data_IF_496629628026
#
_entry.id   IF_496629628026
#
_cell.length_a   1.000
_cell.length_b   1.000
_cell.length_c   1.000
_cell.angle_alpha   90.00
_cell.angle_beta   90.00
_cell.angle_gamma   90.00
#
_symmetry.space_group_name_H-M   'P 1'
#
loop_
_entity.id
_entity.type
_entity.pdbx_description
1 polymer ?
#
# COMPACT_ATOMS: atom_id res chain seq x y z
N UNK A 1 10.23 2.60 -10.96
CA UNK A 1 9.83 1.52 -12.10
C UNK A 1 9.39 0.73 -11.50
N UNK A 2 7.59 0.23 -10.76
CA UNK A 2 6.88 -0.37 -10.75
C UNK A 2 5.25 0.08 -11.65
N UNK A 3 5.34 1.08 -11.94
CA UNK A 3 4.16 1.78 -12.71
C UNK A 3 4.01 1.10 -13.78
N UNK A 4 5.03 0.52 -14.95
CA UNK A 4 4.25 -0.17 -15.91
C UNK A 4 3.93 -1.40 -15.44
N UNK A 5 3.98 -2.28 -14.71
CA UNK A 5 3.54 -3.48 -13.97
C UNK A 5 2.72 -2.74 -13.78
N UNK A 6 2.39 -2.08 -12.64
CA UNK A 6 0.87 -1.93 -12.24
C UNK A 6 -0.44 -1.49 -13.02
N UNK A 7 0.18 -0.38 -13.96
CA UNK A 7 -0.66 -0.79 -15.09
C UNK A 7 -0.65 -1.65 -16.03
N UNK A 8 -0.35 -2.56 -16.45
CA UNK A 8 -0.56 -3.87 -17.02
C UNK A 8 -1.63 -4.59 -15.96
N UNK A 9 -1.43 -4.71 -14.93
CA UNK A 9 -1.93 -5.22 -13.99
C UNK A 9 -3.24 -4.78 -13.92
N UNK A 10 -3.61 -3.33 -13.89
CA UNK A 10 -5.06 -3.04 -13.89
C UNK A 10 -5.91 -3.06 -15.00
N UNK A 11 -5.61 -3.21 -16.10
CA UNK A 11 -5.37 -3.04 -18.00
C UNK A 11 -5.78 -4.53 -17.79
N UNK A 12 -5.45 -5.55 -16.86
CA UNK A 12 -6.04 -6.93 -17.19
C UNK A 12 -7.15 -7.49 -16.19
N UNK A 13 -6.99 -6.38 -14.93
CA UNK A 13 -7.73 -6.93 -14.02
C UNK A 13 -9.43 -6.64 -13.99
N UNK A 14 -9.31 -5.10 -14.50
CA UNK A 14 -10.76 -4.14 -15.22
C UNK A 14 -12.08 -5.39 -16.26
N UNK A 15 -11.07 -6.27 -17.03
CA UNK A 15 -12.16 -6.98 -17.97
C UNK A 15 -12.66 -7.99 -16.62
N UNK A 16 -11.99 -8.73 -16.34
CA UNK A 16 -12.60 -9.65 -15.20
C UNK A 16 -13.38 -9.48 -14.10
N UNK A 17 -13.25 -8.16 -13.57
CA UNK A 17 -13.96 -8.26 -12.15
C UNK A 17 -14.99 -7.41 -12.57
N UNK A 18 -15.58 -6.97 -13.53
CA UNK A 18 -16.96 -6.55 -13.72
C UNK A 18 -17.27 -4.62 -13.51
N UNK A 19 -16.19 -4.74 -12.42
CA UNK A 19 -16.56 -2.97 -11.68
C UNK A 19 -15.12 -2.41 -11.91
N UNK A 20 -14.93 -1.23 -12.22
CA UNK A 20 -13.30 -0.30 -12.14
C UNK A 20 -13.23 -0.19 -10.95
N UNK A 21 -12.14 -0.05 -10.52
CA UNK A 21 -11.33 0.12 -9.34
C UNK A 21 -11.91 1.78 -9.14
N UNK A 22 -12.83 2.04 -8.84
CA UNK A 22 -13.59 3.75 -8.18
C UNK A 22 -12.89 3.65 -7.19
N UNK A 23 -12.40 5.28 -7.12
CA UNK A 23 -11.15 6.42 -5.96
C UNK A 23 -12.19 5.66 -4.52
N UNK A 24 -13.36 5.36 -4.43
CA UNK A 24 -14.16 5.06 -3.08
C UNK A 24 -13.74 3.52 -3.07
N UNK A 25 -13.97 2.94 -4.00
CA UNK A 25 -13.23 1.17 -3.43
C UNK A 25 -11.86 1.35 -3.35
N UNK A 26 -11.02 2.16 -3.82
CA UNK A 26 -9.56 1.62 -3.66
C UNK A 26 -9.28 2.45 -2.21
N UNK A 27 -9.97 3.32 -1.77
CA UNK A 27 -9.96 4.10 -0.53
C UNK A 27 -10.44 3.06 1.09
N UNK A 28 -11.86 2.28 0.58
CA UNK A 28 -12.22 1.16 1.42
C UNK A 28 -11.16 -0.06 1.54
N UNK A 29 -10.32 -0.23 0.00
CA UNK A 29 -9.41 -1.46 0.40
C UNK A 29 -8.35 -0.80 1.04
N UNK A 30 -7.94 0.53 0.76
CA UNK A 30 -6.58 1.23 1.84
C UNK A 30 -7.24 1.08 3.23
N UNK A 31 -8.35 0.77 3.70
CA UNK A 31 -8.53 1.36 5.13
C UNK A 31 -8.65 -0.47 5.64
N UNK A 32 -8.79 -1.22 4.90
CA UNK A 32 -8.78 -2.59 5.05
C UNK A 32 -7.13 -3.01 5.21
N UNK A 33 -6.38 -3.11 4.68
CA UNK A 33 -4.98 -2.99 4.76
C UNK A 33 -4.24 -2.46 5.58
N UNK A 34 -5.24 -1.03 5.99
CA UNK A 34 -4.53 -0.51 7.18
C UNK A 34 -4.43 -1.61 8.44
N UNK A 35 -5.98 -1.93 8.29
CA UNK A 35 -6.42 -2.44 9.76
C UNK A 35 -5.42 -4.02 9.53
N UNK A 36 -5.20 -4.89 8.60
CA UNK A 36 -4.32 -5.60 8.24
C UNK A 36 -3.05 -5.61 9.11
N UNK A 37 -2.64 -4.28 8.36
CA UNK A 37 -1.16 -3.71 8.96
C UNK A 37 -1.56 -3.92 10.79
N UNK A 38 -1.81 -3.16 10.97
CA UNK A 38 -2.68 -2.99 12.52
C UNK A 38 -2.86 -3.78 13.66
N UNK A 39 -2.96 -5.11 13.00
CA UNK A 39 -3.34 -6.43 13.57
C UNK A 39 -2.33 -7.02 13.39
N UNK A 40 -1.05 -7.38 12.72
CA UNK A 40 0.20 -7.94 12.39
C UNK A 40 1.19 -6.97 12.66
N UNK A 41 1.44 -5.68 13.35
CA UNK A 41 1.90 -4.80 14.33
C UNK A 41 1.69 -5.55 15.76
N UNK A 42 0.10 -5.45 15.86
CA UNK A 42 -0.25 -6.30 17.60
C UNK A 42 0.56 -7.15 17.24
N UNK A 43 -0.11 -8.24 16.87
CA UNK A 43 0.33 -10.22 17.03
C UNK A 43 2.35 -9.96 17.25
N UNK A 44 3.07 -9.25 16.62
CA UNK A 44 4.52 -8.84 16.64
C UNK A 44 4.79 -8.41 18.06
N UNK A 45 4.00 -7.69 18.63
CA UNK A 45 4.47 -6.63 19.62
C UNK A 45 4.05 -6.87 20.97
N UNK A 46 2.28 -7.98 21.18
CA UNK A 46 2.14 -8.33 21.70
C UNK A 46 1.40 -10.11 21.43
N UNK A 47 2.36 -11.05 21.36
CA UNK A 47 2.09 -11.80 21.12
C UNK A 47 1.59 -12.94 21.71
N UNK A 48 1.01 -12.63 23.22
CA UNK A 48 0.02 -13.65 23.84
C UNK A 48 -0.92 -13.01 24.00
N UNK A 49 -1.63 -12.05 23.26
CA UNK A 49 -2.99 -11.45 23.10
C UNK A 49 -3.51 -11.66 21.83
N UNK A 50 -2.42 -12.23 20.90
CA UNK A 50 -2.96 -12.58 19.60
C UNK A 50 -3.31 -14.41 19.66
N UNK A 51 -4.88 -14.29 18.75
CA UNK A 51 -4.77 -15.64 18.38
C UNK A 51 -3.40 -16.44 17.58
N UNK A 52 -3.00 -15.63 16.57
CA UNK A 52 -1.70 -16.48 15.95
C UNK A 52 -0.38 -15.11 16.14
N UNK A 53 0.51 -16.04 16.36
CA UNK A 53 1.57 -15.00 16.09
C UNK A 53 1.78 -14.22 14.98
N UNK A 54 2.37 -12.85 15.14
CA UNK A 54 2.35 -11.99 13.91
C UNK A 54 3.80 -12.79 13.37
N UNK A 55 3.90 -12.43 12.34
CA UNK A 55 5.47 -13.20 11.71
C UNK A 55 5.93 -11.47 10.78
N UNK A 56 6.95 -11.26 10.71
CA UNK A 56 7.40 -10.45 9.36
C UNK A 56 6.95 -10.41 8.67
N UNK A 57 7.03 -11.26 8.02
CA UNK A 57 6.68 -11.99 6.49
C UNK A 57 5.05 -11.84 6.62
N UNK A 58 4.16 -11.74 7.39
CA UNK A 58 2.59 -11.25 6.84
C UNK A 58 2.80 -10.08 7.27
N UNK A 59 3.33 -9.18 8.18
CA UNK A 59 3.83 -7.30 7.89
C UNK A 59 4.49 -7.05 6.76
N UNK A 60 5.23 -8.04 5.94
CA UNK A 60 5.62 -7.17 4.64
C UNK A 60 4.61 -7.43 3.63
N UNK A 61 3.84 -8.21 3.80
CA UNK A 61 2.82 -8.75 2.84
C UNK A 61 1.66 -7.49 2.70
N UNK A 62 1.30 -7.30 4.04
CA UNK A 62 0.28 -6.18 4.28
C UNK A 62 0.65 -5.09 4.09
N UNK A 63 1.76 -4.89 4.67
CA UNK A 63 2.65 -3.27 4.24
C UNK A 63 2.84 -3.41 2.50
N UNK A 64 3.25 -4.44 1.99
CA UNK A 64 2.86 -4.06 0.14
C UNK A 64 1.53 -3.66 -0.42
N UNK A 65 0.80 -4.67 0.25
CA UNK A 65 -0.65 -4.51 -0.34
C UNK A 65 -1.11 -3.16 -0.06
N UNK A 66 -1.03 -2.58 0.72
CA UNK A 66 -1.54 -1.17 1.40
C UNK A 66 -0.85 0.03 0.29
N UNK A 67 0.63 -0.52 0.15
CA UNK A 67 1.53 0.24 -0.88
C UNK A 67 0.84 0.04 -2.38
N UNK A 68 0.48 -1.13 -2.78
CA UNK A 68 -0.48 -1.23 -4.24
C UNK A 68 -1.62 -0.41 -4.04
N UNK A 69 -2.50 -0.86 -3.47
CA UNK A 69 -3.47 0.15 -3.18
C UNK A 69 -3.09 1.74 -3.17
N UNK A 70 -1.98 2.22 -2.42
CA UNK A 70 -1.88 3.58 -2.70
C UNK A 70 -1.74 4.36 -4.47
N UNK A 71 -0.60 3.07 -4.79
CA UNK A 71 -0.33 3.26 -6.30
C UNK A 71 -1.33 3.57 -7.43
N UNK A 72 -2.52 2.37 -6.99
CA UNK A 72 -3.77 2.31 -7.67
C UNK A 72 -4.73 3.65 -7.79
N UNK A 73 -4.66 4.36 -6.42
CA UNK A 73 -5.33 5.42 -6.05
C UNK A 73 -3.81 6.66 -7.02
N UNK A 74 -3.02 6.65 -7.10
CA UNK A 74 -2.38 7.57 -7.36
C UNK A 74 -2.48 7.79 -9.64
N UNK A 75 -2.39 6.16 -9.56
CA UNK A 75 -2.99 5.91 -10.64
C UNK A 75 -4.09 6.45 -11.82
N UNK A 76 -5.15 6.84 -10.31
CA UNK A 76 -6.61 7.08 -11.05
C UNK A 76 -6.51 8.62 -11.57
N UNK A 77 -5.79 8.94 -10.54
CA UNK A 77 -5.69 11.34 -10.66
C UNK A 77 -4.46 11.06 -11.16
N UNK A 78 -3.57 10.04 -12.13
CA UNK A 78 -2.82 10.51 -12.86
C UNK A 78 -1.28 11.03 -12.40
N UNK A 79 -0.99 11.03 -11.06
CA UNK A 79 -0.17 11.25 -10.09
C UNK A 79 1.21 10.29 -10.41
N UNK A 80 2.54 11.06 -10.28
CA UNK A 80 3.45 10.10 -10.67
C UNK A 80 4.02 10.16 -8.94
N UNK A 81 3.44 9.29 -8.03
CA UNK A 81 3.99 8.91 -6.84
C UNK A 81 5.35 8.59 -6.37
N UNK A 82 5.68 8.21 -7.41
CA UNK A 82 7.53 7.54 -7.20
C UNK A 82 8.24 8.69 -7.02
N UNK A 83 8.18 9.50 -7.90
CA UNK A 83 9.27 11.05 -8.25
C UNK A 83 8.50 11.81 -7.08
N UNK A 84 7.23 11.80 -7.01
CA UNK A 84 6.89 13.08 -5.69
C UNK A 84 7.22 12.34 -4.45
N UNK A 85 7.67 11.20 -3.66
CA UNK A 85 7.94 10.63 -2.71
C UNK A 85 9.48 10.64 -2.95
N UNK A 86 10.00 10.80 -3.38
CA UNK A 86 11.68 11.13 -4.02
C UNK A 86 11.72 12.20 -3.06
N UNK A 87 11.11 13.43 -3.69
CA UNK A 87 11.27 14.71 -3.09
C UNK A 87 11.24 14.89 -1.84
N UNK A 88 9.95 14.01 -1.62
CA UNK A 88 9.90 14.05 -0.28
C UNK A 88 10.96 13.01 0.77
N UNK A 89 11.37 12.18 0.55
CA UNK A 89 12.60 11.86 1.02
C UNK A 89 13.96 13.05 1.43
N UNK A 90 13.98 13.35 -0.03
CA UNK A 90 15.06 14.47 -0.13
C UNK A 90 14.85 15.29 0.86
N UNK A 91 14.12 15.68 1.49
CA UNK A 91 13.47 16.65 2.13
C UNK A 91 14.04 16.93 3.39
N UNK A 92 13.45 15.90 3.69
CA UNK A 92 13.53 15.11 5.28
C UNK A 92 14.52 14.97 5.56
N UNK A 93 15.84 14.57 4.43
CA UNK A 93 17.15 14.32 4.29
C UNK A 93 17.97 15.83 4.67
N UNK A 94 17.13 17.02 4.10
CA UNK A 94 17.97 17.65 4.04
C UNK A 94 17.88 18.83 5.57
N UNK A 95 16.41 18.39 5.90
CA UNK A 95 16.04 19.18 7.16
C UNK A 95 16.62 18.24 8.26
N UNK A 96 16.75 16.78 8.58
CA UNK A 96 16.86 16.36 10.01
C UNK A 96 18.17 15.60 9.63
N UNK A 97 19.21 15.49 8.58
CA UNK A 97 20.32 14.66 8.16
C UNK A 97 21.10 15.40 7.86
N UNK A 98 22.08 16.12 8.27
CA UNK A 98 22.98 17.09 7.99
C UNK A 98 24.17 16.44 8.03
#
# INVERSE_FOLDING_TARGET
MCWKNFRKINDNLEPERGERWTPFVTVTDLLEEAGEVASAVKALENPRSSEKPGTKETLAKDLSNMLYTIFVLAEHYHIELEETFLQTVNDYILRFIR
#
